data_IF_224014227140
#
_entry.id   IF_224014227140
#
_cell.length_a   1.000
_cell.length_b   1.000
_cell.length_c   1.000
_cell.angle_alpha   90.00
_cell.angle_beta   90.00
_cell.angle_gamma   90.00
#
_symmetry.space_group_name_H-M   'P 1'
#
loop_
_entity.id
_entity.type
_entity.pdbx_description
1 polymer ?
#
# COMPACT_ATOMS: atom_id res chain seq x y z
N UNK A 1 -3.75 9.68 23.99
CA UNK A 1 -2.67 10.69 23.77
C UNK A 1 -1.52 9.58 23.52
N UNK A 2 -0.57 8.96 24.69
CA UNK A 2 0.80 7.89 24.48
C UNK A 2 -0.26 7.13 23.66
N UNK A 3 -1.29 6.50 24.22
CA UNK A 3 -1.78 5.20 23.49
C UNK A 3 -2.46 5.20 21.68
N UNK A 4 -3.06 6.47 21.48
CA UNK A 4 -3.00 6.53 20.41
C UNK A 4 -2.20 6.77 19.45
N UNK A 5 -0.70 7.36 19.75
CA UNK A 5 0.16 7.36 19.24
C UNK A 5 1.19 6.03 18.73
N UNK A 6 1.48 5.38 19.40
CA UNK A 6 1.32 3.81 19.94
C UNK A 6 0.59 2.83 18.82
N UNK A 7 -0.32 3.40 18.52
CA UNK A 7 -1.67 2.64 17.78
C UNK A 7 -1.45 2.57 16.60
N UNK A 8 -0.74 4.16 16.17
CA UNK A 8 -1.06 4.65 14.85
C UNK A 8 0.41 4.08 14.43
N UNK A 9 1.54 4.03 15.26
CA UNK A 9 2.97 3.37 14.91
C UNK A 9 2.52 2.15 14.29
N UNK A 10 2.32 1.17 15.37
CA UNK A 10 1.83 -0.24 15.08
C UNK A 10 0.96 -0.30 13.69
N UNK A 11 -0.61 0.14 13.63
CA UNK A 11 -0.91 -0.01 12.66
C UNK A 11 -0.39 0.43 11.14
N UNK A 12 0.48 1.88 11.34
CA UNK A 12 1.20 2.26 10.03
C UNK A 12 2.65 1.63 9.70
N UNK A 13 2.97 0.66 10.99
CA UNK A 13 3.86 -0.88 10.67
C UNK A 13 3.38 -1.88 9.87
N UNK A 14 2.37 -1.92 10.17
CA UNK A 14 1.81 -2.78 9.47
C UNK A 14 1.13 -3.17 8.33
N UNK A 15 0.59 -1.57 7.95
CA UNK A 15 0.27 -1.35 6.75
C UNK A 15 1.07 -0.94 6.01
N UNK A 16 2.49 -0.80 5.93
CA UNK A 16 3.89 -0.27 5.83
C UNK A 16 4.49 -1.98 5.22
N UNK A 17 4.10 -3.23 6.01
CA UNK A 17 4.68 -4.35 5.92
C UNK A 17 3.80 -4.58 4.57
N UNK A 18 2.75 -5.27 4.98
CA UNK A 18 1.67 -5.27 3.71
C UNK A 18 2.19 -4.73 2.21
N UNK A 19 3.05 -3.52 2.15
CA UNK A 19 2.81 -3.07 0.83
C UNK A 19 4.17 -3.22 0.76
N UNK A 20 5.14 -3.60 1.31
CA UNK A 20 6.81 -4.03 1.48
C UNK A 20 6.46 -5.52 0.79
N UNK A 21 5.18 -6.22 1.42
CA UNK A 21 5.48 -7.61 0.70
C UNK A 21 5.33 -7.78 -0.43
N UNK A 22 4.44 -7.10 -1.43
CA UNK A 22 4.10 -6.55 -2.75
C UNK A 22 5.09 -5.77 -3.44
N UNK A 23 5.78 -5.14 -2.51
CA UNK A 23 6.78 -4.12 -3.44
C UNK A 23 8.20 -5.39 -3.56
N UNK A 24 9.01 -5.51 -2.52
CA UNK A 24 10.00 -5.93 -2.94
C UNK A 24 9.71 -7.19 -4.07
N UNK A 25 8.91 -8.18 -4.24
CA UNK A 25 9.26 -9.16 -5.43
C UNK A 25 9.06 -7.90 -6.75
N UNK A 26 8.45 -7.23 -6.34
CA UNK A 26 8.08 -6.09 -7.96
C UNK A 26 9.17 -5.91 -8.47
N UNK A 27 10.36 -5.27 -7.41
CA UNK A 27 11.68 -4.05 -7.57
C UNK A 27 12.63 -5.40 -7.83
N UNK A 28 11.99 -6.42 -7.33
CA UNK A 28 13.47 -7.48 -7.74
C UNK A 28 13.31 -8.67 -8.90
N UNK A 29 11.89 -8.33 -9.71
CA UNK A 29 11.19 -8.71 -10.83
C UNK A 29 11.45 -10.61 -10.40
N UNK A 30 10.93 -10.99 -9.50
CA UNK A 30 11.02 -12.18 -8.53
C UNK A 30 9.97 -13.24 -9.70
N UNK A 31 10.26 -13.57 -10.20
CA UNK A 31 9.56 -14.38 -11.60
C UNK A 31 7.50 -15.01 -10.95
N UNK A 32 7.22 -14.91 -10.24
CA UNK A 32 5.97 -14.89 -9.48
C UNK A 32 5.25 -13.95 -9.76
N UNK A 33 5.73 -12.90 -8.88
CA UNK A 33 5.18 -11.44 -9.58
C UNK A 33 5.09 -10.64 -11.01
N UNK A 34 6.17 -11.08 -11.39
CA UNK A 34 6.44 -10.95 -12.77
C UNK A 34 5.33 -11.73 -13.66
N UNK A 35 5.29 -13.24 -13.29
CA UNK A 35 3.57 -13.62 -14.02
C UNK A 35 2.68 -13.30 -13.63
N UNK A 36 2.36 -13.32 -12.02
CA UNK A 36 0.84 -12.48 -11.91
C UNK A 36 0.89 -11.37 -12.72
N UNK A 37 1.88 -10.18 -12.76
CA UNK A 37 1.50 -8.83 -13.19
C UNK A 37 1.32 -9.12 -14.85
N UNK A 38 2.36 -9.40 -15.48
CA UNK A 38 2.18 -9.39 -17.09
C UNK A 38 1.17 -10.78 -17.21
N UNK A 39 0.45 -11.49 -16.49
CA UNK A 39 -0.90 -12.07 -16.79
C UNK A 39 -2.28 -11.48 -16.73
N UNK A 40 -2.19 -10.49 -15.68
CA UNK A 40 -2.78 -9.45 -15.94
C UNK A 40 -3.27 -8.27 -17.16
N UNK A 41 -2.10 -8.54 -18.23
CA UNK A 41 -1.84 -7.55 -19.48
C UNK A 41 -0.94 -6.73 -19.11
N UNK A 42 -0.56 -6.41 -18.37
CA UNK A 42 0.63 -4.78 -17.89
C UNK A 42 1.73 -5.54 -18.70
N UNK A 43 2.72 -4.24 -18.85
CA UNK A 43 3.90 -4.28 -19.44
C UNK A 43 5.01 -4.84 -18.58
N UNK A 44 6.13 -5.87 -18.62
CA UNK A 44 6.87 -5.71 -17.87
C UNK A 44 7.73 -4.91 -16.94
N UNK A 45 8.03 -3.42 -17.96
CA UNK A 45 8.72 -2.73 -17.75
C UNK A 45 7.71 -2.04 -16.35
N UNK A 46 6.56 -2.01 -16.16
CA UNK A 46 5.72 -0.99 -15.29
C UNK A 46 5.85 -1.61 -13.66
N UNK A 47 6.53 -3.00 -13.46
CA UNK A 47 6.06 -3.66 -12.35
C UNK A 47 7.67 -2.84 -11.10
N UNK A 48 8.57 -2.95 -11.95
CA UNK A 48 9.98 -2.54 -10.75
C UNK A 48 9.13 -1.10 -10.51
N UNK A 49 8.94 -0.25 -12.01
CA UNK A 49 8.34 1.27 -11.35
C UNK A 49 7.18 0.87 -10.25
N UNK A 50 6.01 0.48 -10.03
CA UNK A 50 5.38 0.40 -9.52
C UNK A 50 6.01 -0.43 -7.59
N UNK A 51 7.20 -1.38 -8.06
CA UNK A 51 7.38 -1.89 -6.80
C UNK A 51 8.06 -0.43 -5.97
N UNK A 52 9.13 0.10 -6.72
CA UNK A 52 9.82 1.03 -6.24
C UNK A 52 8.84 2.39 -5.58
N UNK A 53 7.32 2.90 -6.37
CA UNK A 53 6.50 4.06 -6.09
C UNK A 53 6.02 3.07 -4.43
N UNK A 54 5.59 2.02 -4.41
CA UNK A 54 5.34 1.78 -3.08
C UNK A 54 5.94 1.49 -2.01
N UNK A 55 7.10 1.31 -2.19
CA UNK A 55 8.36 1.24 -1.17
C UNK A 55 8.22 2.78 -0.84
N UNK A 56 8.48 3.54 -1.97
CA UNK A 56 8.69 5.09 -1.49
C UNK A 56 7.68 5.89 -0.61
N UNK A 57 6.63 5.28 -0.72
CA UNK A 57 5.08 5.81 -0.40
C UNK A 57 5.36 5.28 1.68
N UNK A 58 5.75 3.89 1.41
CA UNK A 58 6.36 3.30 2.90
C UNK A 58 7.16 4.37 3.70
N UNK A 59 7.99 4.64 3.13
CA UNK A 59 8.96 5.45 3.86
C UNK A 59 8.29 6.69 3.83
N UNK A 60 7.39 7.10 3.45
CA UNK A 60 7.28 8.83 3.69
C UNK A 60 5.77 8.60 3.99
N UNK A 61 5.51 7.62 4.70
CA UNK A 61 4.46 7.25 5.62
C UNK A 61 4.71 7.01 7.09
N UNK A 62 6.30 6.60 7.33
CA UNK A 62 6.47 5.95 8.36
C UNK A 62 7.73 7.66 8.84
N UNK A 63 8.03 8.64 7.82
CA UNK A 63 8.92 9.44 8.24
C UNK A 63 7.66 10.51 9.07
N UNK A 64 8.20 11.20 10.15
CA UNK A 64 7.01 12.19 10.82
C UNK A 64 6.81 13.36 9.97
N UNK A 65 8.29 14.19 9.57
CA UNK A 65 8.07 15.22 9.16
C UNK A 65 7.41 16.00 7.96
N UNK A 66 6.74 15.40 7.08
CA UNK A 66 6.77 15.85 5.66
C UNK A 66 4.87 15.49 5.63
N UNK A 67 4.21 16.52 6.24
CA UNK A 67 2.61 15.97 6.23
C UNK A 67 2.43 15.96 4.32
N UNK A 68 2.57 16.87 3.89
CA UNK A 68 2.02 16.97 2.25
C UNK A 68 2.32 15.62 1.40
N UNK A 69 3.54 15.19 1.91
CA UNK A 69 4.43 13.84 0.90
C UNK A 69 3.54 13.14 1.41
N UNK A 70 3.05 13.04 2.75
CA UNK A 70 2.55 11.75 3.33
C UNK A 70 1.61 11.63 2.92
N UNK A 71 0.09 13.09 2.66
CA UNK A 71 -1.01 12.45 2.24
C UNK A 71 -0.77 11.75 0.94
N UNK A 72 -0.23 12.90 -0.04
CA UNK A 72 0.66 12.20 -1.46
C UNK A 72 0.70 10.82 -1.34
N UNK A 73 1.98 10.21 -0.66
CA UNK A 73 1.84 8.64 -0.22
C UNK A 73 0.52 7.95 -0.15
N UNK A 74 -0.14 8.04 0.80
CA UNK A 74 -1.31 7.77 1.00
C UNK A 74 -2.65 7.82 -0.08
N UNK A 75 -2.92 8.73 -0.95
CA UNK A 75 -3.33 8.57 -2.22
C UNK A 75 -2.95 7.69 -3.08
N UNK A 76 -1.67 7.56 -3.15
CA UNK A 76 -0.75 6.93 -4.23
C UNK A 76 -1.03 5.34 -3.95
N UNK A 77 -0.91 5.29 -2.47
CA UNK A 77 -0.82 3.93 -2.37
C UNK A 77 -2.33 3.18 -2.28
N UNK A 78 -3.29 4.13 -2.04
CA UNK A 78 -4.72 3.95 -2.03
C UNK A 78 -4.83 3.52 -3.64
N UNK A 79 -4.42 4.33 -4.65
CA UNK A 79 -4.77 4.19 -6.15
C UNK A 79 -3.93 2.97 -6.56
N UNK A 80 -3.18 1.95 -5.88
CA UNK A 80 -2.24 1.19 -6.20
C UNK A 80 -3.22 0.22 -5.79
N UNK A 81 -3.71 0.00 -4.83
CA UNK A 81 -4.32 -0.87 -3.87
C UNK A 81 -5.62 -1.48 -4.87
N UNK A 82 -6.20 0.27 -5.27
CA UNK A 82 -7.48 0.09 -6.00
C UNK A 82 -7.31 -0.73 -7.16
N UNK A 83 -6.39 0.11 -8.21
CA UNK A 83 -6.03 -0.61 -9.07
C UNK A 83 -5.58 -1.84 -9.08
N UNK A 84 -5.36 -2.27 -8.36
CA UNK A 84 -4.50 -4.16 -8.01
C UNK A 84 -5.93 -4.92 -8.11
N UNK A 85 -6.37 -4.16 -7.52
CA UNK A 85 -8.00 -5.07 -6.83
C UNK A 85 -9.06 -5.13 -8.18
N UNK A 86 -9.27 -3.64 -8.90
CA UNK A 86 -9.86 -4.09 -10.36
C UNK A 86 -9.34 -4.53 -11.41
N UNK A 87 -7.72 -4.47 -11.28
CA UNK A 87 -7.51 -5.43 -12.36
C UNK A 87 -7.37 -6.94 -12.43
N UNK A 88 -7.50 -7.03 -11.10
CA UNK A 88 -7.71 -8.86 -11.04
C UNK A 88 -8.77 -9.02 -11.09
N UNK A 89 -10.27 -8.31 -10.24
CA UNK A 89 -11.29 -8.55 -10.51
C UNK A 89 -11.85 -8.92 -12.38
N UNK A 90 -11.57 -7.59 -13.02
CA UNK A 90 -11.36 -7.60 -14.52
C UNK A 90 -10.99 -8.86 -15.09
N UNK A 91 -9.79 -9.18 -14.76
CA UNK A 91 -9.32 -10.12 -15.67
C UNK A 91 -9.50 -11.42 -14.95
N UNK A 92 -9.85 -11.98 -14.23
CA UNK A 92 -9.77 -13.32 -13.23
C UNK A 92 -11.21 -13.59 -12.93
N UNK A 93 -12.36 -12.43 -12.65
CA UNK A 93 -13.31 -12.58 -12.26
C UNK A 93 -13.76 -12.56 -10.65
N UNK A 94 -14.23 -12.18 -10.00
CA UNK A 94 -14.13 -11.87 -8.60
C UNK A 94 -14.46 -13.72 -7.70
N UNK A 95 -13.04 -13.64 -7.33
CA UNK A 95 -12.76 -14.80 -6.32
C UNK A 95 -12.40 -14.44 -5.25
N UNK A 96 -13.41 -15.38 -4.14
CA UNK A 96 -13.01 -14.84 -2.64
C UNK A 96 -11.68 -14.56 -2.06
N UNK A 97 -10.46 -15.03 -2.66
CA UNK A 97 -9.27 -14.52 -2.37
C UNK A 97 -9.36 -13.15 -2.05
N UNK A 98 -9.98 -12.68 -2.79
CA UNK A 98 -9.37 -11.08 -3.51
C UNK A 98 -10.20 -10.49 -2.12
N UNK A 99 -10.85 -10.93 -1.59
CA UNK A 99 -11.50 -10.31 -0.02
C UNK A 99 -10.12 -10.00 0.73
N UNK A 100 -9.61 -11.00 0.26
CA UNK A 100 -7.80 -10.13 1.30
C UNK A 100 -7.45 -9.09 1.06
N UNK A 101 -7.90 -8.49 0.09
CA UNK A 101 -7.70 -6.79 -0.38
C UNK A 101 -8.43 -6.04 0.61
N UNK A 102 -9.16 -6.59 1.13
CA UNK A 102 -10.24 -5.32 2.29
C UNK A 102 -9.01 -5.21 3.65
N UNK A 103 -8.03 -6.14 3.82
CA UNK A 103 -6.77 -5.92 5.26
C UNK A 103 -6.07 -4.63 4.68
N UNK A 104 -5.64 -4.92 3.48
CA UNK A 104 -4.71 -3.74 3.37
C UNK A 104 -5.18 -1.69 3.33
N UNK A 105 -6.50 -2.43 2.63
CA UNK A 105 -7.03 -0.86 2.56
C UNK A 105 -7.47 -0.62 3.85
N UNK A 106 -7.79 -1.69 4.32
CA UNK A 106 -8.67 -1.12 6.13
C UNK A 106 -7.44 -0.53 6.93
N UNK A 107 -5.83 -1.29 6.65
CA UNK A 107 -5.15 -0.73 7.05
C UNK A 107 -5.13 0.56 6.82
N UNK A 108 -4.87 0.90 5.62
CA UNK A 108 -4.75 2.28 5.12
C UNK A 108 -5.34 3.44 5.63
N UNK A 109 -6.51 3.21 5.35
CA UNK A 109 -7.25 4.13 6.12
C UNK A 109 -7.56 3.97 7.49
N UNK A 110 -7.49 3.09 8.36
CA UNK A 110 -6.85 3.04 9.78
C UNK A 110 -5.79 4.23 10.36
N UNK A 111 -5.00 3.92 9.29
CA UNK A 111 -3.52 4.66 9.63
C UNK A 111 -3.44 5.98 9.19
N UNK A 112 -4.09 6.42 8.22
CA UNK A 112 -4.61 7.57 8.10
C UNK A 112 -5.30 8.54 8.84
N UNK A 113 -6.41 8.00 9.19
CA UNK A 113 -7.18 8.33 10.31
C UNK A 113 -6.26 8.45 11.19
N UNK A 114 -5.92 7.93 12.20
CA UNK A 114 -5.09 7.77 13.07
C UNK A 114 -4.24 8.93 13.08
N UNK A 115 -3.32 9.35 12.31
CA UNK A 115 -2.05 10.45 11.86
C UNK A 115 -3.01 11.46 12.05
N UNK A 116 -4.49 11.83 11.55
CA UNK A 116 -5.15 12.84 11.59
C UNK A 116 -5.14 13.50 13.04
N UNK A 117 -5.77 11.95 14.13
CA UNK A 117 -5.98 12.40 15.08
C UNK A 117 -4.75 12.64 16.06
N UNK A 118 -3.53 12.39 15.92
CA UNK A 118 -1.93 12.33 16.87
C UNK A 118 -2.07 14.20 15.78
N UNK A 119 -1.88 14.22 15.13
CA UNK A 119 -1.57 15.82 14.60
C UNK A 119 -2.69 16.99 15.27
N UNK A 120 -4.01 16.64 15.81
CA UNK A 120 -5.22 17.47 16.27
C UNK A 120 -4.62 17.57 18.12
N UNK A 121 -3.47 16.91 18.76
CA UNK A 121 -3.20 16.77 19.72
C UNK A 121 -1.82 17.23 19.76
N UNK A 122 -1.62 18.03 18.98
CA UNK A 122 -0.02 18.96 19.01
C UNK A 122 -0.26 20.50 18.66
#
# INVERSE_FOLDING_TARGET
MKKTKIVYWVITGIFGAFMLFSAIPDILLVPEAVTMVTGLGYPKYIIPFLGVAKALGVVAILIPSFNRIKEWAYAGLFFDLIGATYSIIVKEGFQPQITFMVLPIAFLFLSHYLWHQTKKTV
#
